data_IF_962160223094
#
_entry.id   IF_962160223094
#
_cell.length_a   1.000
_cell.length_b   1.000
_cell.length_c   1.000
_cell.angle_alpha   90.00
_cell.angle_beta   90.00
_cell.angle_gamma   90.00
#
_symmetry.space_group_name_H-M   'P 1'
#
loop_
_entity.id
_entity.type
_entity.pdbx_description
1 polymer ?
#
# COMPACT_ATOMS: atom_id res chain seq x y z
N UNK A 1 -7.84 -5.95 12.33
CA UNK A 1 -6.07 -6.46 11.56
C UNK A 1 -6.36 -7.25 10.56
N UNK A 2 -5.64 -7.09 10.15
CA UNK A 2 -5.39 -8.15 8.62
C UNK A 2 -3.85 -7.75 8.21
N UNK A 3 -3.27 -9.39 7.92
CA UNK A 3 -2.14 -10.00 7.33
C UNK A 3 -2.10 -10.14 5.67
N UNK A 4 -1.07 -9.70 5.53
CA UNK A 4 -0.70 -9.47 3.96
C UNK A 4 -0.08 -10.83 3.82
N UNK A 5 -0.20 -11.99 2.97
CA UNK A 5 0.41 -12.90 3.20
C UNK A 5 1.91 -13.19 2.25
N UNK A 6 1.35 -12.26 0.80
CA UNK A 6 2.74 -11.83 0.51
C UNK A 6 3.22 -10.43 0.13
N UNK A 7 4.46 -10.31 -0.43
CA UNK A 7 4.85 -9.04 -0.81
C UNK A 7 3.76 -8.08 -0.96
N UNK A 8 3.47 -6.86 -0.78
CA UNK A 8 2.82 -6.06 -0.98
C UNK A 8 3.26 -4.56 -1.47
N UNK A 9 3.06 -4.35 -2.99
CA UNK A 9 3.60 -3.36 -3.45
C UNK A 9 2.49 -1.79 -3.51
N UNK A 10 3.64 -0.77 -3.05
CA UNK A 10 2.53 0.24 -3.67
C UNK A 10 3.61 1.19 -3.88
N UNK A 11 2.95 2.70 -3.88
CA UNK A 11 3.55 3.59 -4.39
C UNK A 11 4.07 4.73 -3.41
N UNK A 12 4.99 5.94 -3.08
CA UNK A 12 5.29 6.71 -2.28
C UNK A 12 4.27 8.02 -2.57
N UNK A 13 3.55 8.09 -3.67
CA UNK A 13 2.49 9.48 -3.68
C UNK A 13 0.89 8.74 -4.11
N UNK A 14 0.05 9.02 -3.41
CA UNK A 14 -0.99 8.47 -4.37
C UNK A 14 -1.64 9.10 -5.57
N UNK A 15 -1.31 9.98 -5.92
CA UNK A 15 -1.45 10.28 -7.75
C UNK A 15 -0.33 8.95 -8.38
N UNK A 16 0.53 8.53 -8.12
CA UNK A 16 1.10 7.72 -8.62
C UNK A 16 0.65 6.00 -8.24
N UNK A 17 -0.72 5.66 -7.56
CA UNK A 17 -1.31 4.60 -7.15
C UNK A 17 -2.39 4.24 -8.35
N UNK A 18 -2.01 2.82 -8.42
CA UNK A 18 -2.63 2.31 -9.41
C UNK A 18 -4.04 2.48 -9.49
N UNK A 19 -4.91 2.84 -9.94
CA UNK A 19 -6.35 3.22 -9.80
C UNK A 19 -7.42 2.47 -10.33
N UNK A 20 -8.06 1.55 -9.06
CA UNK A 20 -8.79 0.24 -9.02
C UNK A 20 -10.19 1.04 -8.01
N UNK A 21 -11.10 -0.27 -7.67
CA UNK A 21 -12.18 0.13 -6.99
C UNK A 21 -11.64 0.54 -5.21
N UNK A 22 -10.74 0.05 -4.80
CA UNK A 22 -9.86 0.10 -3.63
C UNK A 22 -8.88 0.90 -3.81
N UNK A 23 -8.75 1.41 -2.43
CA UNK A 23 -7.01 2.46 -2.53
C UNK A 23 -6.94 2.14 -1.07
N UNK A 24 -5.51 1.54 -0.74
CA UNK A 24 -5.09 1.49 0.28
C UNK A 24 -3.81 2.54 0.65
N UNK A 25 -4.00 3.07 1.84
CA UNK A 25 -3.47 3.96 2.23
C UNK A 25 -2.34 3.44 3.54
N UNK A 26 -0.97 3.20 3.63
CA UNK A 26 -0.51 2.64 4.29
C UNK A 26 0.97 3.22 5.15
N UNK A 27 0.39 3.78 6.29
CA UNK A 27 1.42 3.98 7.07
C UNK A 27 2.75 2.65 7.43
N UNK A 28 3.38 2.15 6.69
CA UNK A 28 4.52 1.41 6.26
C UNK A 28 5.80 1.57 7.28
N UNK A 29 5.92 0.61 8.22
CA UNK A 29 7.39 0.38 9.22
C UNK A 29 8.76 0.14 8.42
N UNK A 30 7.88 -1.02 7.71
CA UNK A 30 9.12 -2.09 7.07
C UNK A 30 8.92 -1.45 5.55
N UNK A 31 8.53 -0.93 4.95
CA UNK A 31 8.40 -0.55 3.33
C UNK A 31 10.06 -0.04 2.86
N UNK A 32 10.76 -0.50 1.48
CA UNK A 32 11.70 -0.31 1.28
C UNK A 32 11.11 0.21 -0.64
N UNK A 33 12.11 1.27 -0.75
CA UNK A 33 11.91 2.12 -1.84
C UNK A 33 12.58 0.75 -3.02
N UNK A 34 11.97 0.01 -4.37
CA UNK A 34 12.67 -0.24 -4.75
C UNK A 34 12.63 0.46 -6.20
N UNK A 35 12.16 1.46 -6.77
CA UNK A 35 11.84 2.35 -7.96
C UNK A 35 13.09 2.09 -8.56
N UNK A 36 14.25 1.87 -8.13
CA UNK A 36 15.39 2.09 -8.84
C UNK A 36 16.01 0.36 -9.60
N UNK A 37 14.87 -0.41 -9.23
CA UNK A 37 15.24 -1.77 -9.90
C UNK A 37 14.14 -1.83 -11.24
N UNK A 38 12.98 -0.79 -10.91
CA UNK A 38 11.87 -1.12 -11.95
C UNK A 38 12.36 -0.83 -13.21
N UNK A 39 11.64 -1.21 -14.72
CA UNK A 39 11.60 -1.01 -15.82
C UNK A 39 11.11 0.38 -15.70
N UNK A 40 10.42 1.05 -15.35
CA UNK A 40 9.84 2.65 -15.33
C UNK A 40 10.47 3.66 -13.83
N UNK A 41 11.13 3.85 -13.86
CA UNK A 41 11.77 4.49 -12.45
C UNK A 41 10.79 5.86 -12.18
N UNK A 42 9.95 6.25 -12.79
CA UNK A 42 8.91 7.02 -12.03
C UNK A 42 8.24 6.37 -11.44
N UNK A 43 7.81 5.44 -11.26
CA UNK A 43 6.71 4.76 -10.44
C UNK A 43 6.89 5.20 -8.90
N UNK A 44 8.34 5.57 -8.44
CA UNK A 44 8.51 5.32 -6.81
C UNK A 44 8.09 4.31 -6.26
N UNK A 45 8.26 3.21 -6.99
CA UNK A 45 7.31 1.71 -6.28
C UNK A 45 8.20 1.55 -4.35
N UNK A 46 7.25 1.27 -3.61
CA UNK A 46 8.09 0.58 -2.56
C UNK A 46 7.30 -0.89 -2.29
N UNK A 47 8.41 -1.65 -1.71
CA UNK A 47 7.82 -2.91 -1.55
C UNK A 47 8.19 -3.61 0.35
N UNK A 48 7.04 -3.71 0.42
CA UNK A 48 6.69 -4.25 2.08
C UNK A 48 6.88 -5.59 1.86
N UNK A 49 7.53 -6.29 2.74
CA UNK A 49 7.96 -7.71 3.24
C UNK A 49 6.40 -8.28 3.16
N UNK A 50 6.86 -10.09 2.93
CA UNK A 50 5.20 -10.87 3.15
C UNK A 50 5.21 -11.00 4.71
N UNK A 51 4.14 -11.26 5.26
CA UNK A 51 3.06 -11.56 6.35
C UNK A 51 3.43 -10.49 7.20
N UNK A 52 3.22 -9.40 6.49
CA UNK A 52 3.10 -8.03 7.75
C UNK A 52 2.09 -7.67 8.35
N UNK A 53 1.50 -7.53 9.22
CA UNK A 53 -0.07 -7.61 9.25
C UNK A 53 0.02 -5.85 10.24
N UNK A 54 -1.64 -5.57 9.80
CA UNK A 54 -2.17 -4.15 9.12
C UNK A 54 -3.35 -3.40 10.49
N UNK A 55 -3.35 -2.73 10.94
CA UNK A 55 -4.53 -2.63 11.80
C UNK A 55 -5.03 -1.54 10.28
N UNK A 56 -6.43 -1.62 10.64
CA UNK A 56 -7.51 -0.90 9.72
C UNK A 56 -7.85 0.75 10.49
N UNK A 57 -7.35 1.43 10.12
CA UNK A 57 -7.74 2.84 11.20
C UNK A 57 -9.30 3.68 10.54
N UNK A 58 -9.80 3.74 9.45
CA UNK A 58 -10.25 4.19 8.72
C UNK A 58 -10.79 3.61 7.30
N UNK A 59 -12.28 3.75 7.20
CA UNK A 59 -12.63 2.72 5.87
C UNK A 59 -13.61 4.45 5.24
N UNK A 60 -13.54 4.65 4.67
CA UNK A 60 -14.41 5.54 3.35
C UNK A 60 -14.62 4.80 2.43
N UNK A 61 -16.04 4.03 1.87
CA UNK A 61 -16.71 3.20 1.16
C UNK A 61 -17.78 4.54 0.40
N UNK A 62 -17.94 4.37 -0.76
CA UNK A 62 -18.94 5.40 -1.66
C UNK A 62 -18.86 4.81 -2.91
N UNK A 63 -20.23 4.75 -3.81
CA UNK A 63 -20.19 4.21 -4.70
C UNK A 63 -19.67 3.07 -5.44
N UNK A 64 -19.56 2.22 -4.53
CA UNK A 64 -18.98 0.96 -5.15
C UNK A 64 -17.14 1.08 -4.67
N UNK A 65 -17.16 1.93 -4.62
CA UNK A 65 -14.82 2.31 -4.17
C UNK A 65 -14.73 2.65 -2.50
N UNK A 66 -13.72 1.68 -2.20
CA UNK A 66 -13.28 2.12 -0.52
C UNK A 66 -11.88 2.92 -0.72
N UNK A 67 -11.85 3.84 0.27
CA UNK A 67 -10.22 4.03 0.47
C UNK A 67 -9.94 3.26 1.90
N UNK A 68 -9.09 2.29 2.28
CA UNK A 68 -8.82 1.59 3.82
C UNK A 68 -7.07 2.42 3.99
N UNK A 69 -7.77 2.58 5.13
CA UNK A 69 -6.58 4.11 5.86
C UNK A 69 -5.96 2.50 6.70
N UNK A 70 -4.14 2.07 6.73
CA UNK A 70 -3.50 1.21 7.41
C UNK A 70 -2.48 1.75 8.32
N UNK A 71 -2.57 1.16 9.34
CA UNK A 71 -1.16 1.33 10.04
C UNK A 71 -0.46 -0.22 10.01
N UNK A 72 0.89 -0.45 9.91
CA UNK A 72 2.01 -1.38 10.01
C UNK A 72 1.80 -1.54 11.40
N UNK A 73 1.17 -2.48 12.24
CA UNK A 73 2.19 -3.25 13.20
C UNK A 73 3.89 -3.49 13.19
N UNK A 74 4.29 -3.45 14.28
CA UNK A 74 5.39 -3.75 15.04
C UNK A 74 5.48 -5.57 14.28
#
# INVERSE_FOLDING_TARGET
MIRFPGFTSAAVKENEAYFGNVLFTIRALTAHRIWFLAAEYDENEVLMPAGQSFQIVEVAASKGKAAIFLDELP
#
